data_IF_560579572733
#
_entry.id   IF_560579572733
#
_cell.length_a   1.000
_cell.length_b   1.000
_cell.length_c   1.000
_cell.angle_alpha   90.00
_cell.angle_beta   90.00
_cell.angle_gamma   90.00
#
_symmetry.space_group_name_H-M   'P 1'
#
loop_
_entity.id
_entity.type
_entity.pdbx_description
1 polymer ?
#
# COMPACT_ATOMS: atom_id res chain seq x y z
N UNK A 1 13.59 14.58 7.48
CA UNK A 1 13.66 13.03 6.59
C UNK A 1 12.70 14.39 5.47
N UNK A 2 13.66 14.32 4.13
CA UNK A 2 13.07 14.42 3.23
C UNK A 2 11.80 14.20 2.70
N UNK A 3 10.84 14.48 2.51
CA UNK A 3 9.29 13.98 2.11
C UNK A 3 9.58 13.00 0.76
N UNK A 4 10.51 13.52 -0.41
CA UNK A 4 9.97 13.07 -1.84
C UNK A 4 11.17 11.40 -1.17
N UNK A 5 12.16 11.19 -0.26
CA UNK A 5 12.84 10.18 0.13
C UNK A 5 11.88 9.06 0.67
N UNK A 6 11.06 9.56 1.22
CA UNK A 6 10.30 8.84 2.30
C UNK A 6 9.22 8.25 1.15
N UNK A 7 8.57 8.74 0.18
CA UNK A 7 7.91 8.30 -0.18
C UNK A 7 8.08 7.79 -1.21
N UNK A 8 9.58 7.55 -1.54
CA UNK A 8 9.86 6.90 -2.43
C UNK A 8 10.27 5.59 -2.01
N UNK A 9 10.49 5.40 -0.68
CA UNK A 9 10.82 4.15 0.42
C UNK A 9 9.78 3.34 0.60
N UNK A 10 8.53 4.17 0.55
CA UNK A 10 7.29 3.64 0.80
C UNK A 10 6.84 3.16 -0.33
N UNK A 11 7.04 3.69 -1.90
CA UNK A 11 7.11 2.88 -2.74
C UNK A 11 7.68 1.66 -3.23
N UNK A 12 9.05 1.47 -2.84
CA UNK A 12 9.91 0.36 -2.62
C UNK A 12 9.32 -0.31 -1.93
N UNK A 13 9.23 -0.74 -0.85
CA UNK A 13 8.46 -1.29 0.42
C UNK A 13 7.58 -2.18 -0.89
N UNK A 14 6.48 -1.27 -0.81
CA UNK A 14 5.06 -1.73 -1.57
C UNK A 14 5.35 -2.81 -2.66
N UNK A 15 6.02 -2.04 -3.76
CA UNK A 15 6.69 -2.78 -4.80
C UNK A 15 7.14 -4.43 -4.56
N UNK A 16 8.17 -4.42 -3.85
CA UNK A 16 8.98 -5.33 -2.88
C UNK A 16 8.01 -6.76 -2.43
N UNK A 17 6.74 -6.39 -1.84
CA UNK A 17 6.52 -6.91 -0.95
C UNK A 17 4.52 -6.81 -1.56
N UNK A 18 4.46 -7.34 -2.96
CA UNK A 18 3.04 -6.86 -3.47
C UNK A 18 2.45 -8.16 -3.09
N UNK A 19 0.83 -7.76 -3.16
CA UNK A 19 -0.26 -8.60 -2.72
C UNK A 19 -1.14 -8.82 -3.59
N UNK A 20 -2.08 -9.67 -3.55
CA UNK A 20 -3.01 -10.00 -4.58
C UNK A 20 -4.45 -9.18 -3.90
N UNK A 21 -5.42 -9.16 -5.27
CA UNK A 21 -6.27 -8.24 -5.41
C UNK A 21 -6.97 -9.03 -3.85
N UNK A 22 -7.34 -8.78 -2.91
CA UNK A 22 -8.27 -9.45 -1.46
C UNK A 22 -7.51 -9.52 -0.76
N UNK A 23 -6.16 -9.61 -0.83
CA UNK A 23 -5.51 -10.22 0.24
C UNK A 23 -3.94 -9.23 0.31
N UNK A 24 -4.47 -8.19 0.61
CA UNK A 24 -3.66 -7.15 0.73
C UNK A 24 -3.47 -6.57 1.93
N UNK A 25 -3.19 -7.67 3.03
CA UNK A 25 -3.50 -7.40 4.65
C UNK A 25 -2.31 -6.67 5.32
N UNK A 26 -0.94 -6.71 4.66
CA UNK A 26 0.17 -5.96 4.90
C UNK A 26 0.12 -5.11 4.82
N UNK A 27 0.35 -4.44 3.01
CA UNK A 27 -0.05 -2.85 2.34
C UNK A 27 -1.42 -2.34 3.22
N UNK A 28 -2.64 -2.57 3.51
CA UNK A 28 -3.61 -1.90 4.78
C UNK A 28 -2.39 -2.09 5.91
N UNK A 29 -2.31 -2.84 6.69
CA UNK A 29 -1.92 -2.40 7.74
C UNK A 29 -0.50 -1.19 7.84
N UNK A 30 0.20 -1.57 6.20
CA UNK A 30 1.57 -0.40 6.48
C UNK A 30 0.49 0.68 6.30
N UNK A 31 -0.25 1.09 5.40
CA UNK A 31 -1.15 2.45 5.02
C UNK A 31 -1.45 2.96 5.98
N UNK A 32 -2.62 2.13 6.93
CA UNK A 32 -3.07 2.88 8.47
C UNK A 32 -1.91 3.21 9.21
N UNK A 33 -0.88 2.39 9.56
CA UNK A 33 -0.09 2.22 10.50
C UNK A 33 0.98 4.06 9.83
N UNK A 34 0.94 4.68 8.45
CA UNK A 34 1.67 5.54 7.56
C UNK A 34 0.60 6.99 7.80
N UNK A 35 -0.68 6.98 7.87
CA UNK A 35 -1.54 7.32 8.15
C UNK A 35 -1.65 8.16 9.32
N UNK A 36 -1.83 7.21 10.27
CA UNK A 36 -1.80 7.17 11.68
C UNK A 36 -0.31 8.15 12.15
N UNK A 37 0.38 7.62 11.74
CA UNK A 37 2.14 8.32 12.31
C UNK A 37 1.61 9.75 11.53
N UNK A 38 1.50 9.77 10.29
CA UNK A 38 0.73 11.71 10.19
C UNK A 38 -0.15 12.24 10.68
N UNK A 39 -0.73 11.88 11.80
CA UNK A 39 -1.91 12.48 12.45
C UNK A 39 -3.36 12.15 11.35
N UNK A 40 -3.14 11.36 10.83
CA UNK A 40 -4.55 11.49 9.58
C UNK A 40 -5.79 10.45 9.97
N UNK A 41 -6.85 11.32 10.25
CA UNK A 41 -8.15 10.09 10.37
C UNK A 41 -8.28 9.23 9.97
N UNK A 42 -8.61 8.40 10.67
CA UNK A 42 -9.09 7.08 9.26
C UNK A 42 -10.42 6.30 9.82
N UNK A 43 -11.24 6.44 8.92
CA UNK A 43 -12.44 6.26 9.06
C UNK A 43 -13.06 4.61 8.86
N UNK A 44 -13.93 4.42 10.52
CA UNK A 44 -13.90 2.84 10.91
C UNK A 44 -14.93 2.72 9.50
N UNK A 45 -14.41 1.78 8.43
CA UNK A 45 -15.43 1.08 7.51
C UNK A 45 -14.90 -0.63 7.59
N UNK A 46 -15.96 -1.26 7.75
CA UNK A 46 -16.34 -2.92 7.70
C UNK A 46 -14.86 -3.53 6.63
N UNK A 47 -14.37 -2.54 6.10
CA UNK A 47 -13.09 -3.64 5.43
C UNK A 47 -12.19 -4.40 5.60
N UNK A 48 -12.13 -5.67 4.67
CA UNK A 48 -11.20 -6.46 5.41
C UNK A 48 -10.05 -6.00 4.81
N UNK A 49 -9.40 -5.33 3.79
CA UNK A 49 -8.17 -4.66 2.62
C UNK A 49 -8.73 -3.39 2.14
N UNK A 50 -8.08 -2.27 2.82
CA UNK A 50 -8.40 -1.03 2.12
C UNK A 50 -8.03 -0.39 3.44
N UNK A 51 -8.17 1.14 3.09
CA UNK A 51 -7.97 1.68 4.36
C UNK A 51 -9.48 3.56 3.58
N UNK A 52 -9.54 4.07 4.34
CA UNK A 52 -10.18 5.37 3.67
C UNK A 52 -10.04 6.33 5.17
N UNK A 53 -9.57 7.25 4.60
CA UNK A 53 -8.92 8.32 5.45
C UNK A 53 -9.23 9.81 5.35
N UNK A 54 -9.33 11.08 6.24
CA UNK A 54 -10.20 11.95 5.87
C UNK A 54 -9.33 13.26 6.77
N UNK A 55 -9.06 14.19 5.70
CA UNK A 55 -8.40 15.29 6.32
C UNK A 55 -9.53 16.69 5.79
N UNK A 56 -9.33 17.49 7.05
CA UNK A 56 -10.27 18.75 7.38
C UNK A 56 -11.87 18.79 7.16
N UNK A 57 -12.59 19.71 7.00
CA UNK A 57 -14.43 19.56 7.54
C UNK A 57 -14.47 21.04 6.50
N UNK A 58 -15.98 20.75 6.46
CA UNK A 58 -16.85 21.76 5.40
C UNK A 58 -18.02 20.19 4.72
N UNK A 59 -18.95 21.42 4.25
CA UNK A 59 -20.16 20.87 3.21
C UNK A 59 -19.23 20.41 2.01
N UNK A 60 -18.55 20.58 1.32
CA UNK A 60 -18.11 20.00 0.31
C UNK A 60 -16.94 19.01 0.27
N UNK A 61 -17.54 17.73 -0.23
CA UNK A 61 -16.25 16.67 -0.08
C UNK A 61 -16.13 16.06 -1.35
N UNK A 62 -14.19 15.98 -1.25
CA UNK A 62 -13.58 15.71 -2.26
C UNK A 62 -13.03 14.43 -2.15
N UNK A 63 -13.00 13.23 -2.73
CA UNK A 63 -12.18 11.92 -3.00
C UNK A 63 -11.38 11.77 -3.41
N UNK A 64 -10.12 11.56 -2.95
CA UNK A 64 -8.91 10.57 -4.05
C UNK A 64 -8.90 9.24 -3.94
N UNK A 65 -8.83 8.55 -4.76
CA UNK A 65 -8.56 7.37 -4.72
C UNK A 65 -7.55 6.77 -5.86
N UNK A 66 -6.61 5.60 -4.85
CA UNK A 66 -5.53 4.72 -5.75
C UNK A 66 -5.67 3.60 -5.10
N UNK A 67 -5.44 2.57 -6.27
CA UNK A 67 -5.53 1.05 -5.71
C UNK A 67 -4.06 0.66 -5.12
N UNK A 68 -4.25 -0.71 -4.66
CA UNK A 68 -3.38 -0.77 -3.72
C UNK A 68 -2.86 -2.20 -4.02
N UNK A 69 -3.72 -3.37 -5.43
CA UNK A 69 -3.52 -4.47 -5.44
C UNK A 69 -2.74 -4.41 -6.38
N UNK A 70 -1.78 -5.76 -6.23
CA UNK A 70 -0.26 -6.44 -7.68
C UNK A 70 -1.45 -7.61 -8.66
N UNK A 71 -0.71 -8.00 -9.65
CA UNK A 71 -1.04 -8.47 -10.44
C UNK A 71 -0.35 -10.04 -10.08
N UNK A 72 -0.86 -11.40 -10.44
CA UNK A 72 0.12 -12.41 -10.57
C UNK A 72 1.37 -12.59 -11.31
N UNK A 73 1.95 -11.96 -11.28
CA UNK A 73 2.69 -11.84 -12.53
C UNK A 73 4.62 -12.41 -11.99
N UNK A 74 5.53 -12.60 -12.48
CA UNK A 74 6.77 -12.49 -12.50
C UNK A 74 7.28 -10.97 -12.89
N UNK A 75 8.16 -10.52 -12.52
CA UNK A 75 8.56 -9.50 -12.65
C UNK A 75 9.92 -9.51 -13.35
N UNK A 76 10.27 -8.91 -14.27
CA UNK A 76 10.83 -9.18 -15.33
C UNK A 76 12.03 -7.44 -15.50
N UNK A 77 11.68 -6.92 -14.75
CA UNK A 77 12.35 -5.40 -14.60
C UNK A 77 13.99 -5.63 -14.02
N UNK A 78 14.66 -6.26 -13.39
CA UNK A 78 15.93 -6.88 -12.91
C UNK A 78 16.19 -5.62 -12.19
N UNK A 79 15.62 -4.88 -11.45
CA UNK A 79 15.08 -3.44 -10.56
C UNK A 79 15.92 -3.91 -8.95
N UNK A 80 17.01 -3.38 -8.52
CA UNK A 80 17.29 -2.89 -6.88
C UNK A 80 15.91 -3.60 -5.93
N UNK A 81 14.80 -3.11 -6.45
CA UNK A 81 13.56 -3.90 -5.44
C UNK A 81 12.77 -4.19 -6.09
N UNK A 82 13.15 -5.13 -6.82
CA UNK A 82 12.22 -6.08 -7.58
C UNK A 82 12.03 -7.13 -6.15
N UNK A 83 11.09 -8.13 -6.78
CA UNK A 83 10.46 -8.92 -5.96
C UNK A 83 11.53 -9.83 -5.14
N UNK A 84 11.48 -10.36 -4.11
CA UNK A 84 12.53 -11.46 -3.42
C UNK A 84 12.39 -12.99 -3.77
N UNK A 85 13.70 -13.34 -4.05
CA UNK A 85 13.63 -14.72 -4.99
C UNK A 85 12.62 -15.97 -4.72
N UNK A 86 12.65 -15.95 -3.41
CA UNK A 86 11.45 -16.80 -2.99
C UNK A 86 10.03 -16.67 -3.21
N UNK A 87 10.07 -15.56 -3.74
CA UNK A 87 8.19 -14.68 -4.52
C UNK A 87 8.29 -14.86 -5.57
N UNK A 88 9.41 -15.11 -6.45
CA UNK A 88 9.01 -15.19 -7.85
C UNK A 88 8.00 -16.28 -7.95
N UNK A 89 7.57 -17.62 -7.11
CA UNK A 89 6.61 -18.53 -7.13
C UNK A 89 5.51 -17.64 -6.79
N UNK A 90 4.09 -17.60 -7.83
CA UNK A 90 2.96 -16.97 -6.60
C UNK A 90 2.89 -17.87 -6.03
N UNK A 91 2.76 -19.41 -6.08
CA UNK A 91 2.39 -20.21 -5.30
C UNK A 91 3.22 -20.10 -3.61
N UNK A 92 4.28 -19.32 -3.90
CA UNK A 92 4.62 -19.24 -2.39
C UNK A 92 4.48 -17.94 -1.48
N UNK A 93 3.63 -17.13 -2.31
CA UNK A 93 3.01 -15.61 -1.82
C UNK A 93 2.47 -16.59 -0.27
N UNK A 94 2.85 -15.45 1.37
CA UNK A 94 1.78 -16.10 2.15
C UNK A 94 -0.08 -15.43 1.91
#
# INVERSE_FOLDING_TARGET
MNPESQLIEWRRELHTWPELSGQEFATTARLRGWLQAAGIRLLDYPLETGVVAEIGSGETVIALRADIDALPIHEASGGAFSLPPSWRDARLRP
#
